data_IF_594185993118
#
_entry.id   IF_594185993118
#
_cell.length_a   1.000
_cell.length_b   1.000
_cell.length_c   1.000
_cell.angle_alpha   90.00
_cell.angle_beta   90.00
_cell.angle_gamma   90.00
#
_symmetry.space_group_name_H-M   'P 1'
#
loop_
_entity.id
_entity.type
_entity.pdbx_description
1 polymer ?
#
# COMPACT_ATOMS: atom_id res chain seq x y z
N UNK A 1 15.06 -38.84 -1.47
CA UNK A 1 16.17 -37.93 -2.21
C UNK A 1 15.89 -36.75 -1.61
N UNK A 2 17.21 -36.26 -1.62
CA UNK A 2 17.63 -34.84 -1.26
C UNK A 2 16.78 -34.25 -3.04
N UNK A 3 17.12 -32.88 -3.02
CA UNK A 3 16.57 -31.69 -3.84
C UNK A 3 18.08 -31.05 -4.38
N UNK A 4 18.23 -30.77 -5.62
CA UNK A 4 19.28 -29.85 -5.69
C UNK A 4 18.77 -28.18 -5.57
N UNK A 5 19.76 -27.91 -4.45
CA UNK A 5 19.24 -26.26 -4.35
C UNK A 5 20.95 -25.15 -4.67
N UNK A 6 19.78 -24.34 -5.26
CA UNK A 6 20.78 -23.30 -5.37
C UNK A 6 21.40 -22.05 -4.23
N UNK A 7 20.61 -21.52 -3.72
CA UNK A 7 21.20 -20.98 -2.25
C UNK A 7 20.68 -22.14 -0.92
N UNK A 8 21.70 -21.40 -0.06
CA UNK A 8 21.46 -22.13 1.18
C UNK A 8 21.87 -21.32 2.46
N UNK A 9 20.61 -20.43 3.24
CA UNK A 9 20.63 -19.70 4.09
C UNK A 9 20.95 -20.18 5.72
N UNK A 10 22.26 -20.71 6.31
CA UNK A 10 22.00 -21.29 7.90
C UNK A 10 22.63 -20.56 8.95
N UNK A 11 22.18 -21.10 9.87
CA UNK A 11 22.44 -20.62 11.62
C UNK A 11 22.06 -19.69 11.72
N UNK A 12 21.06 -19.44 11.27
CA UNK A 12 19.37 -17.79 11.05
C UNK A 12 18.62 -17.72 12.30
N UNK A 13 17.99 -17.10 12.80
CA UNK A 13 17.40 -17.01 13.59
C UNK A 13 15.94 -16.89 12.85
N UNK A 14 15.35 -17.62 12.30
CA UNK A 14 13.96 -17.10 11.20
C UNK A 14 12.96 -16.61 11.74
N UNK A 15 12.07 -15.91 11.17
CA UNK A 15 10.87 -15.42 11.20
C UNK A 15 10.12 -15.87 10.20
N UNK A 16 9.16 -17.03 10.35
CA UNK A 16 8.47 -17.68 9.25
C UNK A 16 7.38 -17.18 9.03
N UNK A 17 6.74 -16.68 10.05
CA UNK A 17 5.18 -16.14 9.71
C UNK A 17 4.43 -17.25 9.18
N UNK A 18 4.67 -18.27 9.59
CA UNK A 18 4.07 -19.49 8.61
C UNK A 18 2.47 -19.45 9.09
N UNK A 19 1.93 -19.54 7.72
CA UNK A 19 0.17 -19.58 8.72
C UNK A 19 -0.46 -18.51 8.36
N UNK A 20 0.03 -17.71 8.09
CA UNK A 20 -0.89 -16.25 7.52
C UNK A 20 -0.42 -15.81 6.36
N UNK A 21 -0.08 -16.73 4.86
CA UNK A 21 -0.53 -16.94 3.54
C UNK A 21 -1.68 -16.84 3.28
N UNK A 22 -2.84 -17.23 4.40
CA UNK A 22 -4.25 -17.19 3.58
C UNK A 22 -5.17 -16.53 4.40
N UNK A 23 -5.20 -16.25 5.49
CA UNK A 23 -5.29 -15.14 6.52
C UNK A 23 -4.26 -13.67 7.09
N UNK A 24 -5.07 -12.92 7.52
CA UNK A 24 -4.14 -12.24 8.19
C UNK A 24 -3.85 -12.44 9.56
N UNK A 25 -3.70 -12.51 10.61
CA UNK A 25 -3.08 -12.06 11.46
C UNK A 25 -4.39 -11.43 12.40
N UNK A 26 -4.89 -11.86 13.75
CA UNK A 26 -6.06 -10.74 14.32
C UNK A 26 -5.76 -11.30 16.03
N UNK A 27 -6.33 -10.04 16.74
CA UNK A 27 -6.57 -10.48 17.83
C UNK A 27 -5.36 -10.80 18.95
N UNK A 28 -5.11 -11.98 19.17
CA UNK A 28 -4.06 -12.83 19.51
C UNK A 28 -2.93 -13.28 19.16
N UNK A 29 -3.37 -13.79 17.75
CA UNK A 29 -2.08 -14.09 16.89
C UNK A 29 -1.64 -13.12 16.27
N UNK A 30 -1.49 -11.88 16.41
CA UNK A 30 -1.06 -10.71 16.17
C UNK A 30 0.53 -10.11 16.85
N UNK A 31 1.39 -10.60 16.18
CA UNK A 31 2.90 -10.42 16.46
C UNK A 31 3.38 -11.98 16.68
N UNK A 32 2.89 -12.87 16.34
CA UNK A 32 3.12 -14.24 16.16
C UNK A 32 4.00 -14.47 15.32
N UNK A 33 5.44 -14.07 15.62
CA UNK A 33 6.83 -13.87 14.49
C UNK A 33 7.35 -15.72 13.71
N UNK A 34 6.09 -16.55 15.00
CA UNK A 34 6.89 -18.02 14.08
C UNK A 34 7.92 -18.23 14.28
N UNK A 35 9.09 -17.99 15.67
CA UNK A 35 10.21 -17.92 15.60
C UNK A 35 11.09 -19.24 15.66
N UNK A 36 12.04 -19.34 14.86
CA UNK A 36 12.50 -20.85 14.84
C UNK A 36 14.30 -20.51 15.14
N UNK A 37 14.60 -20.96 16.08
CA UNK A 37 16.11 -20.77 16.71
C UNK A 37 17.10 -22.03 15.68
N UNK A 38 17.98 -21.79 15.54
CA UNK A 38 18.95 -22.70 14.81
C UNK A 38 18.31 -22.95 13.06
N UNK A 39 17.46 -21.89 12.51
CA UNK A 39 17.09 -22.23 11.49
C UNK A 39 18.17 -22.15 9.93
N UNK A 40 17.42 -22.79 9.08
CA UNK A 40 17.71 -22.23 7.83
C UNK A 40 16.81 -22.21 6.63
N UNK A 41 16.91 -21.93 5.50
CA UNK A 41 16.09 -21.65 4.35
C UNK A 41 17.12 -22.12 3.67
N UNK A 42 16.31 -23.40 2.68
CA UNK A 42 16.74 -23.71 1.42
C UNK A 42 15.95 -23.11 0.19
N UNK A 43 16.35 -22.54 -0.88
CA UNK A 43 15.95 -22.38 -2.00
C UNK A 43 16.31 -22.85 -3.44
N UNK A 44 15.30 -22.86 -4.59
CA UNK A 44 15.29 -23.74 -5.91
C UNK A 44 14.67 -22.46 -6.84
N UNK A 45 15.29 -22.39 -7.73
CA UNK A 45 15.01 -21.29 -8.25
C UNK A 45 14.24 -19.93 -7.80
N UNK A 46 13.21 -19.79 -8.11
CA UNK A 46 12.68 -18.89 -7.14
C UNK A 46 11.81 -18.61 -6.22
N UNK A 47 11.73 -20.27 -5.68
CA UNK A 47 11.02 -20.86 -4.87
C UNK A 47 11.79 -20.89 -3.19
N UNK A 48 11.24 -20.94 -2.25
CA UNK A 48 11.53 -21.50 -0.92
C UNK A 48 11.49 -23.06 -1.53
N UNK A 49 12.14 -23.65 -0.92
CA UNK A 49 11.98 -25.14 -0.94
C UNK A 49 11.89 -25.66 0.50
N UNK A 50 12.50 -25.12 1.27
CA UNK A 50 12.10 -25.66 2.71
C UNK A 50 12.68 -24.35 3.53
N UNK A 51 12.08 -23.99 4.69
CA UNK A 51 12.59 -23.19 5.76
C UNK A 51 12.00 -23.77 7.01
N UNK A 52 13.08 -23.71 8.30
CA UNK A 52 12.68 -24.53 9.44
C UNK A 52 13.51 -24.73 10.40
N UNK A 53 13.82 -25.19 11.00
CA UNK A 53 15.07 -26.20 12.07
C UNK A 53 15.89 -26.27 11.07
N UNK A 54 17.32 -26.78 10.80
CA UNK A 54 18.17 -26.39 10.01
C UNK A 54 18.65 -27.77 9.42
N UNK A 55 18.55 -28.67 10.19
CA UNK A 55 18.20 -30.00 10.62
C UNK A 55 17.09 -30.50 9.48
N UNK A 56 16.04 -30.20 9.86
CA UNK A 56 15.30 -30.57 9.15
C UNK A 56 15.39 -30.06 7.36
N UNK A 57 15.71 -28.83 7.30
CA UNK A 57 16.24 -27.99 5.88
C UNK A 57 17.22 -28.91 4.98
N UNK A 58 18.62 -29.20 5.97
CA UNK A 58 19.45 -30.20 5.63
C UNK A 58 19.49 -31.54 5.39
N UNK A 59 18.20 -32.37 5.77
CA UNK A 59 17.84 -33.65 5.32
C UNK A 59 16.97 -33.70 3.79
N UNK A 60 16.64 -32.18 3.35
CA UNK A 60 15.66 -31.98 1.74
C UNK A 60 16.53 -31.29 1.10
N UNK A 61 17.93 -31.21 1.54
CA UNK A 61 18.86 -30.12 0.27
C UNK A 61 19.98 -30.66 0.22
N UNK A 62 20.32 -30.84 -1.49
CA UNK A 62 21.97 -31.66 -1.70
C UNK A 62 22.78 -30.37 -1.63
N UNK A 63 23.55 -30.41 -0.55
CA UNK A 63 24.65 -29.37 -0.48
C UNK A 63 25.90 -28.98 -1.46
N UNK A 64 26.30 -30.00 -2.03
CA UNK A 64 27.39 -29.63 -3.10
C UNK A 64 27.12 -28.70 -4.32
N UNK A 65 25.74 -28.01 -4.63
CA UNK A 65 25.83 -27.15 -5.41
C UNK A 65 25.12 -26.10 -4.99
N UNK A 66 25.08 -25.45 -3.55
CA UNK A 66 24.26 -24.44 -3.59
C UNK A 66 25.45 -23.55 -3.04
N UNK A 67 25.16 -22.23 -3.25
CA UNK A 67 25.58 -20.98 -2.77
C UNK A 67 25.53 -21.20 -0.94
N UNK A 68 26.27 -21.05 -0.37
CA UNK A 68 25.89 -21.15 1.07
C UNK A 68 26.35 -19.55 2.00
N UNK A 69 25.30 -19.03 2.58
CA UNK A 69 25.30 -18.25 3.18
C UNK A 69 25.40 -18.51 4.78
N UNK A 70 26.29 -18.34 5.56
CA UNK A 70 25.96 -18.13 6.98
C UNK A 70 25.58 -16.54 8.10
N UNK A 71 24.23 -17.12 8.43
CA UNK A 71 24.10 -15.67 8.89
C UNK A 71 24.48 -15.29 10.34
N UNK A 72 25.06 -16.51 10.88
CA UNK A 72 25.46 -16.24 12.26
C UNK A 72 24.79 -15.51 13.63
N UNK A 73 23.95 -15.95 13.42
CA UNK A 73 22.84 -15.90 14.14
C UNK A 73 21.92 -14.96 13.91
N UNK A 74 21.89 -14.03 12.91
CA UNK A 74 20.94 -12.83 12.73
C UNK A 74 19.71 -13.47 12.43
N UNK A 75 18.41 -12.70 12.57
CA UNK A 75 17.17 -12.97 12.11
C UNK A 75 17.52 -12.86 10.63
N UNK A 76 17.01 -13.92 9.77
CA UNK A 76 16.28 -13.95 8.52
C UNK A 76 14.70 -14.11 8.70
N UNK A 77 13.98 -13.09 8.20
CA UNK A 77 12.97 -12.75 7.84
C UNK A 77 11.91 -12.50 6.39
N UNK A 78 11.00 -13.01 6.32
CA UNK A 78 10.56 -12.77 4.74
C UNK A 78 10.92 -11.27 4.61
N UNK A 79 10.87 -10.58 3.54
CA UNK A 79 11.13 -9.37 2.62
C UNK A 79 10.09 -8.62 3.18
N UNK A 80 10.15 -7.22 3.42
CA UNK A 80 8.72 -6.60 3.96
C UNK A 80 7.77 -5.91 2.79
N UNK A 81 6.71 -6.30 3.41
CA UNK A 81 5.26 -5.58 2.05
C UNK A 81 5.24 -4.01 2.57
N UNK A 82 5.25 -3.04 1.79
CA UNK A 82 4.98 -1.87 2.14
C UNK A 82 3.30 -2.01 1.45
N UNK A 83 2.25 -2.05 2.06
CA UNK A 83 0.93 -2.23 1.42
C UNK A 83 0.24 -0.74 0.90
N UNK A 84 0.99 0.19 1.35
CA UNK A 84 -0.28 1.30 0.43
C UNK A 84 1.08 2.56 0.10
N UNK A 85 1.30 2.87 -0.75
CA UNK A 85 2.49 3.87 -1.00
C UNK A 85 1.51 4.62 -2.49
N UNK A 86 1.71 6.06 -2.21
CA UNK A 86 2.17 6.82 -3.56
C UNK A 86 3.63 7.29 -4.66
N UNK A 87 4.21 5.78 -4.53
CA UNK A 87 4.92 6.30 -4.69
C UNK A 87 5.56 6.22 -6.08
N UNK A 88 4.80 6.34 -6.90
CA UNK A 88 4.53 7.59 -8.36
C UNK A 88 4.11 8.82 -8.53
N UNK A 89 4.81 9.47 -8.53
CA UNK A 89 4.27 11.21 -8.42
C UNK A 89 6.06 11.29 -9.22
N UNK A 90 6.07 12.70 -9.53
CA UNK A 90 6.59 13.76 -10.36
C UNK A 90 7.02 14.46 -9.26
N UNK A 91 8.25 15.74 -9.45
CA UNK A 91 8.88 16.64 -8.63
C UNK A 91 8.57 15.92 -6.73
N UNK A 92 8.20 17.31 -6.37
CA UNK A 92 8.74 17.34 -4.89
C UNK A 92 8.01 18.32 -4.01
N UNK A 93 7.41 18.26 -2.99
CA UNK A 93 6.78 19.45 -2.38
C UNK A 93 7.12 19.72 -1.58
N UNK A 94 8.74 20.07 -1.50
CA UNK A 94 9.72 20.37 -0.12
C UNK A 94 9.71 21.88 0.22
N UNK A 95 8.96 22.79 -1.04
CA UNK A 95 8.36 24.11 -0.32
C UNK A 95 7.36 24.51 0.40
N UNK A 96 6.54 23.09 0.19
CA UNK A 96 5.12 23.48 1.79
C UNK A 96 5.81 22.99 2.61
N UNK A 97 7.25 22.68 3.09
CA UNK A 97 7.59 22.22 4.10
C UNK A 97 8.13 23.59 5.45
N UNK A 98 8.39 24.52 4.58
CA UNK A 98 8.75 25.80 5.11
C UNK A 98 7.97 26.82 5.34
N UNK A 99 6.36 26.22 4.47
CA UNK A 99 5.04 27.41 5.04
C UNK A 99 4.76 26.37 6.20
N UNK A 100 4.38 25.15 6.64
CA UNK A 100 3.83 24.43 7.48
C UNK A 100 4.86 24.53 8.39
N UNK A 101 5.87 24.41 8.72
CA UNK A 101 6.67 25.12 10.20
C UNK A 101 6.28 26.61 10.32
N UNK A 102 5.86 26.94 8.98
CA UNK A 102 5.71 28.87 9.78
C UNK A 102 4.16 28.70 10.03
N UNK A 103 3.96 27.75 10.34
CA UNK A 103 2.28 27.65 10.75
C UNK A 103 1.24 28.30 9.57
N UNK A 104 1.78 28.14 7.96
CA UNK A 104 0.64 28.87 7.14
C UNK A 104 -0.49 27.67 7.22
N UNK A 105 -1.60 27.99 7.28
CA UNK A 105 -3.19 27.05 6.60
C UNK A 105 -2.98 26.80 5.66
N UNK A 106 -3.74 25.23 5.87
CA UNK A 106 -3.22 24.84 4.24
C UNK A 106 -4.22 25.12 3.61
N UNK A 107 -5.21 26.21 3.84
CA UNK A 107 -5.47 26.62 2.50
C UNK A 107 -5.25 28.22 1.81
N UNK A 108 -3.81 28.55 2.67
CA UNK A 108 -2.94 29.51 1.84
C UNK A 108 -1.92 28.65 0.76
N UNK A 109 -1.57 27.31 1.96
CA UNK A 109 -0.57 26.53 1.32
C UNK A 109 -0.95 26.08 -0.68
N UNK A 110 -2.57 25.66 -0.46
CA UNK A 110 -3.07 25.49 -2.18
C UNK A 110 -2.78 26.94 -3.00
N UNK A 111 -3.45 27.98 -1.54
CA UNK A 111 -3.61 29.51 -3.01
C UNK A 111 -2.21 30.12 -3.56
N UNK A 112 -1.09 29.00 -2.78
CA UNK A 112 0.49 29.59 -3.19
C UNK A 112 0.77 28.00 -4.29
N UNK A 113 -0.06 27.38 -4.78
CA UNK A 113 -0.07 26.39 -5.87
C UNK A 113 0.28 25.29 -4.68
N UNK A 114 0.25 25.33 -4.18
CA UNK A 114 1.03 23.94 -3.08
C UNK A 114 -0.29 22.63 -3.08
N UNK A 115 0.07 21.75 -1.65
CA UNK A 115 -0.91 20.67 -1.95
C UNK A 115 -1.19 19.90 -3.03
N UNK A 116 -2.18 18.76 -2.83
CA UNK A 116 -2.26 17.86 -4.39
C UNK A 116 -2.06 18.13 -6.00
N UNK A 117 -2.81 19.26 -5.90
CA UNK A 117 -2.68 19.89 -7.48
C UNK A 117 -1.35 20.13 -7.56
N UNK A 118 -0.34 20.76 -6.74
CA UNK A 118 0.76 20.67 -7.38
C UNK A 118 1.26 19.76 -7.89
N UNK A 119 1.32 18.36 -7.33
CA UNK A 119 1.28 17.21 -7.88
C UNK A 119 0.95 16.58 -9.43
N UNK A 120 -0.15 17.08 -9.09
CA UNK A 120 -1.16 16.96 -10.08
C UNK A 120 -0.89 17.26 -11.57
N UNK A 121 -0.60 19.01 -11.30
CA UNK A 121 0.31 19.57 -12.87
C UNK A 121 1.12 19.28 -12.76
N UNK A 122 2.38 18.39 -12.31
CA UNK A 122 3.59 18.18 -12.21
C UNK A 122 3.80 16.94 -12.92
N UNK A 123 2.60 15.84 -12.49
CA UNK A 123 2.45 14.23 -13.56
C UNK A 123 1.83 15.00 -14.37
N UNK A 124 0.53 15.70 -14.57
CA UNK A 124 -0.15 15.79 -16.14
C UNK A 124 0.66 16.68 -16.86
N UNK A 125 1.91 17.39 -16.51
CA UNK A 125 3.33 17.48 -17.61
C UNK A 125 4.63 16.87 -17.77
N UNK A 126 4.54 15.31 -16.92
CA UNK A 126 5.21 14.37 -17.16
C UNK A 126 5.41 13.51 -18.06
N UNK A 127 6.67 12.84 -18.37
CA UNK A 127 6.44 11.89 -19.63
C UNK A 127 6.51 10.34 -18.64
N UNK A 128 6.00 9.61 -18.75
CA UNK A 128 6.28 7.83 -18.40
C UNK A 128 7.43 7.70 -18.38
N UNK A 129 8.59 8.16 -18.88
CA UNK A 129 10.36 8.15 -18.86
C UNK A 129 10.91 8.61 -17.51
N UNK A 130 10.08 10.14 -17.18
CA UNK A 130 10.54 10.95 -16.36
C UNK A 130 9.74 10.04 -14.62
N UNK A 131 8.76 9.48 -14.97
CA UNK A 131 7.82 9.13 -13.54
C UNK A 131 8.99 7.85 -13.16
N UNK A 132 9.12 6.65 -14.61
CA UNK A 132 9.80 5.56 -13.62
C UNK A 132 11.35 6.00 -13.64
N UNK A 133 11.95 6.84 -14.10
CA UNK A 133 13.49 7.75 -13.23
C UNK A 133 13.07 8.34 -12.29
N UNK A 134 12.21 8.82 -12.01
CA UNK A 134 12.02 9.35 -10.32
C UNK A 134 11.63 8.09 -9.67
N UNK A 135 10.54 7.48 -9.90
CA UNK A 135 9.93 6.34 -8.97
C UNK A 135 11.33 5.31 -8.53
N UNK A 136 11.80 4.70 -9.44
CA UNK A 136 13.11 3.88 -9.41
C UNK A 136 13.72 4.34 -7.98
N UNK A 137 14.40 5.69 -8.09
CA UNK A 137 14.72 6.28 -6.87
C UNK A 137 14.38 5.90 -5.80
N UNK A 138 13.32 5.88 -5.72
CA UNK A 138 12.74 5.71 -3.60
C UNK A 138 12.40 4.54 -4.01
N UNK A 139 11.67 3.57 -4.89
CA UNK A 139 11.97 1.85 -5.03
C UNK A 139 13.33 1.74 -4.67
N UNK A 140 14.58 2.01 -5.33
CA UNK A 140 15.86 1.17 -4.32
C UNK A 140 15.81 1.75 -2.74
N UNK A 141 15.26 3.26 -2.41
CA UNK A 141 15.66 3.48 -1.15
C UNK A 141 14.42 1.99 -0.15
N UNK A 142 13.53 1.87 -0.75
CA UNK A 142 12.88 0.65 -0.15
C UNK A 142 13.43 -0.27 0.38
N UNK A 143 13.80 -0.92 -1.23
CA UNK A 143 14.83 -2.19 -0.77
C UNK A 143 15.60 -1.95 -0.16
N UNK A 144 16.74 -0.82 0.60
CA UNK A 144 17.58 -0.89 1.01
C UNK A 144 17.05 -1.12 2.47
N UNK A 145 15.72 -0.70 2.86
CA UNK A 145 15.30 -0.77 4.12
C UNK A 145 14.77 -2.24 4.09
N UNK A 146 14.28 -2.82 2.93
CA UNK A 146 14.23 -4.88 3.49
C UNK A 146 12.90 -4.72 2.10
N UNK A 147 12.39 -3.74 1.89
CA UNK A 147 10.98 -3.53 1.49
C UNK A 147 11.17 -4.73 -0.20
N UNK A 148 10.14 -5.76 -0.34
CA UNK A 148 10.93 -6.48 -1.55
C UNK A 148 9.25 -6.67 -2.59
N UNK A 149 8.23 -5.85 -1.87
CA UNK A 149 6.83 -6.01 -2.47
C UNK A 149 5.80 -4.47 -1.60
N UNK A 150 5.80 -3.85 -2.73
CA UNK A 150 5.01 -2.57 -2.50
C UNK A 150 3.56 -2.12 -3.57
N UNK A 151 2.56 -1.76 -2.48
CA UNK A 151 1.85 -1.64 -3.09
C UNK A 151 1.93 0.39 -3.90
N UNK A 152 1.47 0.18 -5.40
CA UNK A 152 1.68 1.50 -6.44
C UNK A 152 0.32 2.17 -6.61
N UNK A 153 -0.01 3.35 -6.11
CA UNK A 153 -1.82 3.99 -6.59
C UNK A 153 -0.96 4.80 -7.37
N UNK A 154 -2.25 5.51 -8.44
CA UNK A 154 -1.95 6.35 -9.15
C UNK A 154 -3.10 7.28 -8.39
N UNK A 155 -3.55 8.62 -8.88
CA UNK A 155 -4.01 9.32 -8.08
C UNK A 155 -3.84 10.96 -8.03
N UNK A 156 -2.23 11.08 -8.71
CA UNK A 156 -2.06 12.63 -9.14
C UNK A 156 -2.39 12.80 -10.78
N UNK A 157 -3.02 11.97 -11.57
CA UNK A 157 -3.75 12.78 -12.62
C UNK A 157 -4.81 13.03 -12.95
N UNK A 158 -5.48 12.56 -11.84
CA UNK A 158 -7.18 13.26 -11.90
C UNK A 158 -7.46 13.57 -13.56
N UNK A 159 -7.29 13.07 -14.21
CA UNK A 159 -7.77 12.52 -15.79
C UNK A 159 -7.07 11.32 -16.64
N UNK A 160 -8.00 10.79 -17.34
CA UNK A 160 -8.24 9.47 -17.97
C UNK A 160 -6.42 9.34 -18.57
N UNK A 161 -5.81 9.92 -19.36
CA UNK A 161 -4.51 10.12 -19.91
C UNK A 161 -3.25 9.60 -18.89
N UNK A 162 -3.29 10.89 -18.06
CA UNK A 162 -2.78 10.46 -16.60
C UNK A 162 -2.19 9.24 -16.26
N UNK A 163 -3.75 8.96 -15.56
CA UNK A 163 -3.95 7.89 -14.44
C UNK A 163 -3.54 6.70 -15.17
N UNK A 164 -3.76 6.68 -16.39
CA UNK A 164 -3.26 5.48 -17.25
C UNK A 164 -1.17 5.28 -17.45
N UNK A 165 -1.04 6.60 -18.15
CA UNK A 165 0.28 6.82 -17.97
C UNK A 165 1.42 6.05 -16.28
N UNK A 166 0.68 6.96 -15.23
CA UNK A 166 1.07 6.45 -13.95
C UNK A 166 0.74 4.72 -14.30
N UNK A 167 -0.24 4.17 -14.59
CA UNK A 167 -0.40 2.55 -14.30
C UNK A 167 0.74 2.12 -15.26
N UNK A 168 0.77 2.83 -16.45
CA UNK A 168 1.78 2.25 -17.18
C UNK A 168 3.47 2.14 -16.88
N UNK A 169 3.63 3.24 -15.96
CA UNK A 169 4.66 3.45 -15.30
C UNK A 169 5.24 2.52 -14.38
N UNK A 170 4.04 1.80 -13.74
CA UNK A 170 4.01 0.93 -12.83
C UNK A 170 4.48 -0.47 -13.90
N UNK A 171 3.88 -0.78 -14.63
CA UNK A 171 4.05 -1.74 -15.46
C UNK A 171 5.14 -1.84 -15.76
N UNK A 172 5.91 -0.90 -16.79
CA UNK A 172 7.31 -1.23 -16.36
C UNK A 172 8.14 -0.90 -15.54
N UNK A 173 8.21 -0.72 -14.10
CA UNK A 173 8.55 -0.79 -13.26
C UNK A 173 8.87 -2.12 -12.27
N UNK A 174 7.90 -2.88 -12.67
CA UNK A 174 7.79 -4.47 -12.34
C UNK A 174 8.39 -4.85 -13.61
N UNK A 175 9.48 -4.59 -14.45
CA UNK A 175 9.87 -5.59 -15.57
C UNK A 175 11.37 -5.30 -15.06
N UNK A 176 12.05 -3.65 -14.91
CA UNK A 176 13.09 -2.95 -14.79
C UNK A 176 13.94 -2.98 -13.41
N UNK A 177 13.14 -3.31 -12.23
CA UNK A 177 13.90 -3.48 -11.16
C UNK A 177 13.27 -4.61 -10.12
N UNK A 178 13.78 -4.89 -8.90
CA UNK A 178 13.37 -6.22 -7.95
C UNK A 178 12.16 -5.96 -7.26
N UNK A 179 11.65 -5.04 -7.06
CA UNK A 179 10.66 -4.57 -5.81
C UNK A 179 9.20 -4.81 -6.97
N UNK A 180 8.36 -6.09 -6.27
CA UNK A 180 7.32 -6.23 -6.61
C UNK A 180 6.05 -5.25 -6.27
N UNK A 181 5.69 -4.69 -7.57
CA UNK A 181 4.70 -3.83 -7.17
C UNK A 181 2.77 -4.19 -7.68
N UNK A 182 2.34 -3.93 -6.89
CA UNK A 182 1.01 -4.27 -6.60
C UNK A 182 0.34 -3.09 -7.42
N UNK A 183 -0.65 -2.32 -8.51
CA UNK A 183 -1.13 -1.10 -9.07
C UNK A 183 -2.46 -1.41 -8.90
N UNK A 184 -2.94 -0.19 -8.21
CA UNK A 184 -4.10 0.54 -7.58
C UNK A 184 -4.25 1.67 -8.22
N UNK A 185 -5.71 1.65 -8.79
CA UNK A 185 -6.04 3.01 -9.60
C UNK A 185 -6.55 3.71 -8.69
N UNK A 186 -6.44 5.16 -8.53
CA UNK A 186 -6.60 6.04 -7.28
C UNK A 186 -6.93 7.49 -8.11
N UNK A 187 -8.20 7.46 -9.17
CA UNK A 187 -8.52 8.57 -9.74
C UNK A 187 -8.92 9.26 -9.18
N UNK A 188 -10.09 8.45 -8.30
CA UNK A 188 -10.95 9.55 -7.08
C UNK A 188 -10.14 9.45 -5.48
N UNK A 189 -8.85 10.59 -6.17
CA UNK A 189 -7.55 11.03 -4.90
C UNK A 189 -8.45 12.06 -4.33
N UNK A 190 -8.80 12.98 -5.54
CA UNK A 190 -9.09 14.87 -5.33
C UNK A 190 -10.15 14.67 -6.58
N UNK A 191 -10.88 16.10 -6.11
CA UNK A 191 -11.83 17.13 -7.48
C UNK A 191 -10.80 17.73 -7.62
N UNK A 192 -10.06 17.47 -9.12
CA UNK A 192 -9.54 18.16 -10.04
C UNK A 192 -10.81 19.47 -10.29
N UNK A 193 -9.26 20.63 -10.38
CA UNK A 193 -10.13 21.97 -10.32
C UNK A 193 -10.85 22.69 -11.29
N UNK A 194 -11.01 21.31 -12.61
CA UNK A 194 -11.91 21.97 -13.63
C UNK A 194 -13.44 21.70 -13.36
N UNK A 195 -13.26 20.25 -12.04
CA UNK A 195 -14.61 19.67 -11.63
C UNK A 195 -14.61 20.51 -9.97
N UNK A 196 -14.47 21.34 -9.60
CA UNK A 196 -14.34 21.35 -7.89
C UNK A 196 -15.99 22.26 -7.89
N UNK A 197 -16.82 22.30 -8.29
CA UNK A 197 -18.01 23.51 -8.35
C UNK A 197 -19.23 21.75 -9.00
N UNK A 198 -18.56 20.99 -9.42
CA UNK A 198 -19.63 19.84 -10.06
C UNK A 198 -18.94 18.41 -10.17
N UNK A 199 -18.45 18.07 -9.06
CA UNK A 199 -17.70 16.87 -8.29
C UNK A 199 -18.19 15.29 -8.94
N UNK A 200 -19.94 15.26 -9.07
CA UNK A 200 -20.63 13.91 -9.75
C UNK A 200 -20.18 14.36 -11.13
N UNK A 201 -20.15 14.93 -11.94
CA UNK A 201 -19.90 14.85 -12.80
C UNK A 201 -18.25 14.48 -12.96
N UNK A 202 -17.33 14.42 -12.24
CA UNK A 202 -15.97 13.77 -12.01
C UNK A 202 -15.93 12.60 -11.97
N UNK A 203 -17.29 12.09 -10.66
CA UNK A 203 -17.59 11.03 -10.38
C UNK A 203 -17.99 9.70 -11.80
N UNK A 204 -19.04 10.33 -12.46
CA UNK A 204 -19.46 10.18 -13.88
C UNK A 204 -18.12 9.56 -14.68
N UNK A 205 -17.45 10.69 -15.07
CA UNK A 205 -15.88 9.97 -15.97
C UNK A 205 -15.05 9.58 -14.97
N UNK A 206 -14.75 9.22 -13.76
CA UNK A 206 -13.84 8.06 -13.26
C UNK A 206 -14.71 6.98 -13.28
N UNK A 207 -16.07 6.32 -13.55
CA UNK A 207 -17.08 5.57 -13.62
C UNK A 207 -16.85 5.07 -14.80
N UNK A 208 -17.10 6.01 -16.10
CA UNK A 208 -17.72 5.81 -17.16
C UNK A 208 -16.54 5.83 -18.22
N UNK A 209 -15.55 6.54 -17.97
CA UNK A 209 -14.84 6.57 -18.80
C UNK A 209 -12.82 6.16 -18.36
N UNK A 210 -12.78 6.32 -16.95
CA UNK A 210 -11.51 5.99 -16.29
C UNK A 210 -11.61 4.59 -16.10
N UNK A 211 -12.28 4.20 -15.85
CA UNK A 211 -12.52 2.78 -15.02
C UNK A 211 -12.39 1.68 -16.34
N UNK A 212 -13.16 1.67 -17.20
CA UNK A 212 -13.00 0.62 -18.48
C UNK A 212 -11.44 0.71 -19.22
N UNK A 213 -10.83 2.08 -18.97
CA UNK A 213 -9.32 2.14 -19.39
C UNK A 213 -8.24 1.52 -18.52
N UNK A 214 -8.85 1.41 -17.51
CA UNK A 214 -7.68 0.99 -16.27
C UNK A 214 -7.69 -0.20 -15.79
N UNK A 215 -8.52 -1.03 -16.03
CA UNK A 215 -8.91 -2.46 -15.53
C UNK A 215 -8.12 -3.56 -15.78
N UNK A 216 -7.42 -3.74 -16.99
CA UNK A 216 -6.13 -4.57 -16.93
C UNK A 216 -4.92 -3.69 -16.68
N UNK A 217 -4.81 -2.85 -16.04
CA UNK A 217 -3.56 -2.19 -15.68
C UNK A 217 -3.44 -2.25 -14.46
N UNK A 218 -4.61 -2.58 -13.57
CA UNK A 218 -4.70 -2.31 -11.89
C UNK A 218 -5.38 -3.84 -11.17
N UNK A 219 -5.02 -4.18 -10.11
CA UNK A 219 -5.46 -5.02 -9.07
C UNK A 219 -6.97 -4.16 -8.50
N UNK A 220 -6.36 -3.34 -8.09
CA UNK A 220 -7.37 -2.36 -6.92
C UNK A 220 -8.20 -0.87 -7.86
N UNK A 221 -9.00 -0.63 -7.26
CA UNK A 221 -9.77 0.69 -7.21
C UNK A 221 -9.72 1.15 -5.71
N UNK A 222 -8.81 2.36 -5.76
CA UNK A 222 -9.38 2.96 -4.62
C UNK A 222 -10.04 4.72 -4.65
N UNK A 223 -10.23 4.73 -3.15
CA UNK A 223 -11.03 6.33 -3.19
C UNK A 223 -10.74 6.75 -2.40
N UNK A 224 -10.33 8.30 -1.93
CA UNK A 224 -10.48 9.43 -0.55
C UNK A 224 -11.58 9.81 -0.57
N UNK A 225 -12.32 8.83 0.46
CA UNK A 225 -13.90 9.24 1.34
C UNK A 225 -13.50 9.60 2.25
N UNK A 226 -13.30 11.41 2.30
CA UNK A 226 -13.77 12.38 3.18
C UNK A 226 -14.40 13.40 3.01
N UNK A 227 -14.65 13.64 3.86
CA UNK A 227 -15.13 15.16 3.99
C UNK A 227 -15.08 16.56 2.37
N UNK A 228 -15.30 17.37 2.19
CA UNK A 228 -15.23 17.78 0.94
C UNK A 228 -14.37 17.21 -0.43
N UNK A 229 -14.08 16.08 -0.27
CA UNK A 229 -13.92 15.17 -1.17
C UNK A 229 -14.06 14.13 -2.31
N UNK A 230 -14.71 13.56 -1.48
CA UNK A 230 -16.05 12.19 -1.95
C UNK A 230 -16.47 11.50 -1.08
N UNK A 231 -17.73 11.87 -1.19
CA UNK A 231 -18.85 11.23 0.27
C UNK A 231 -18.86 10.10 0.01
N UNK A 232 -19.80 9.12 0.88
CA UNK A 232 -20.05 8.10 1.01
C UNK A 232 -20.82 7.54 0.07
N UNK A 233 -21.48 7.91 -0.65
CA UNK A 233 -22.71 8.08 -2.11
C UNK A 233 -21.89 7.83 -3.11
N UNK A 234 -20.60 9.02 -3.48
CA UNK A 234 -20.03 8.72 -4.40
C UNK A 234 -18.76 7.57 -4.94
N UNK A 235 -18.34 7.61 -3.66
CA UNK A 235 -17.48 6.62 -3.13
C UNK A 235 -18.22 5.11 -3.42
N UNK A 236 -19.30 5.12 -2.76
CA UNK A 236 -20.03 3.34 -3.25
C UNK A 236 -20.53 3.88 -4.47
N UNK A 237 -20.84 4.22 -5.08
CA UNK A 237 -20.72 4.69 -6.53
C UNK A 237 -19.72 4.23 -7.54
N UNK A 238 -18.40 4.98 -7.70
CA UNK A 238 -17.62 4.54 -8.04
C UNK A 238 -16.68 3.25 -7.53
N UNK A 239 -16.62 2.52 -6.57
CA UNK A 239 -16.29 1.40 -6.06
C UNK A 239 -17.09 0.13 -6.59
N UNK A 240 -18.48 0.19 -6.33
CA UNK A 240 -19.92 -0.50 -6.83
C UNK A 240 -19.57 -0.79 -8.68
N UNK A 241 -18.91 0.22 -9.82
CA UNK A 241 -18.76 0.10 -10.50
C UNK A 241 -17.39 -0.34 -10.82
N UNK A 242 -15.86 -0.22 -10.48
CA UNK A 242 -14.96 -0.66 -10.13
C UNK A 242 -14.97 -2.34 -10.09
N UNK A 243 -15.78 -3.05 -8.94
CA UNK A 243 -15.97 -4.16 -8.57
C UNK A 243 -16.48 -4.92 -10.28
N UNK A 244 -17.42 -4.37 -10.61
CA UNK A 244 -18.37 -4.65 -11.80
C UNK A 244 -17.58 -4.76 -12.72
N UNK A 245 -16.00 -4.14 -12.74
CA UNK A 245 -14.75 -4.06 -13.81
C UNK A 245 -13.80 -5.55 -13.34
N UNK A 246 -14.04 -5.98 -12.41
CA UNK A 246 -13.18 -6.96 -11.43
C UNK A 246 -12.24 -6.62 -10.82
N UNK A 247 -11.91 -4.71 -10.40
CA UNK A 247 -11.25 -4.40 -9.45
C UNK A 247 -11.36 -4.93 -8.06
N UNK A 248 -10.33 -5.24 -6.96
CA UNK A 248 -10.35 -5.56 -6.24
C UNK A 248 -11.16 -3.82 -5.19
N UNK A 249 -11.56 -3.81 -4.01
CA UNK A 249 -11.68 -2.58 -3.61
C UNK A 249 -10.74 -2.22 -2.44
N UNK A 250 -10.20 -0.80 -1.94
CA UNK A 250 -9.64 -0.36 -0.90
C UNK A 250 -10.19 1.11 -0.81
N UNK A 251 -9.79 1.88 0.49
CA UNK A 251 -10.34 3.00 0.81
C UNK A 251 -9.84 4.00 1.55
N UNK A 252 -9.53 5.08 1.23
CA UNK A 252 -8.99 5.89 2.48
C UNK A 252 -9.99 6.36 3.14
N UNK A 253 -10.08 6.09 4.41
CA UNK A 253 -11.06 6.35 5.48
C UNK A 253 -11.20 7.00 6.47
N UNK A 254 -11.88 7.64 6.86
CA UNK A 254 -11.87 8.54 8.28
C UNK A 254 -10.15 8.88 8.48
N UNK A 255 -9.51 9.62 7.28
CA UNK A 255 -8.45 10.06 8.03
C UNK A 255 -8.22 11.31 8.63
N UNK A 256 -9.02 12.71 8.14
CA UNK A 256 -9.30 13.89 9.00
C UNK A 256 -10.77 14.09 9.54
N UNK A 257 -11.88 13.37 9.23
CA UNK A 257 -13.06 13.24 9.94
C UNK A 257 -13.67 11.83 9.60
N UNK A 258 -14.54 11.76 10.92
CA UNK A 258 -15.10 10.46 11.30
C UNK A 258 -16.46 10.57 10.18
N UNK A 259 -16.51 10.19 8.93
CA UNK A 259 -16.99 9.94 7.78
C UNK A 259 -17.79 8.87 7.61
N UNK A 260 -17.45 7.87 7.97
CA UNK A 260 -18.41 6.07 8.07
C UNK A 260 -17.56 5.67 7.03
N UNK A 261 -16.25 6.15 6.87
CA UNK A 261 -15.56 5.35 5.62
C UNK A 261 -15.08 3.73 5.74
N UNK A 262 -14.65 3.41 7.18
CA UNK A 262 -14.57 2.05 7.56
C UNK A 262 -15.93 1.11 7.56
N UNK A 263 -16.97 1.80 8.13
CA UNK A 263 -17.68 0.71 7.83
C UNK A 263 -18.36 0.53 6.25
N UNK A 264 -18.21 1.53 5.39
CA UNK A 264 -18.53 1.74 3.77
C UNK A 264 -17.86 0.12 3.88
N UNK A 265 -16.25 0.81 3.80
CA UNK A 265 -15.40 -0.48 3.46
C UNK A 265 -15.22 -2.03 4.11
N UNK A 266 -15.78 -2.12 4.98
CA UNK A 266 -16.33 -3.27 5.61
C UNK A 266 -17.56 -3.77 4.76
N UNK A 267 -18.63 -2.86 4.68
CA UNK A 267 -20.18 -2.96 4.26
C UNK A 267 -19.42 -3.93 2.54
N UNK A 268 -18.66 -3.17 1.91
CA UNK A 268 -18.27 -3.22 0.34
C UNK A 268 -17.07 -4.57 0.24
N UNK A 269 -16.79 -5.13 1.51
CA UNK A 269 -15.73 -6.09 1.59
C UNK A 269 -14.25 -5.80 0.65
N UNK A 270 -14.28 -4.62 1.16
CA UNK A 270 -13.16 -4.16 0.64
C UNK A 270 -11.94 -4.87 1.38
N UNK A 271 -10.85 -4.90 0.37
CA UNK A 271 -9.09 -5.78 1.48
C UNK A 271 -8.60 -4.97 2.30
N UNK A 272 -8.61 -3.59 2.33
CA UNK A 272 -8.24 -2.70 3.03
C UNK A 272 -8.95 -1.37 3.43
N UNK A 273 -9.18 -0.89 4.19
CA UNK A 273 -9.48 0.21 4.99
C UNK A 273 -8.32 1.05 5.41
N UNK A 274 -7.87 2.32 5.27
CA UNK A 274 -6.37 2.87 5.11
C UNK A 274 -6.77 4.42 6.01
N UNK A 275 -5.25 4.55 6.88
CA UNK A 275 -5.65 5.95 7.60
C UNK A 275 -6.15 5.78 9.17
N UNK A 276 -7.53 5.49 9.05
CA UNK A 276 -8.62 5.18 10.48
C UNK A 276 -8.40 6.05 11.65
N UNK A 277 -7.41 7.83 11.18
CA UNK A 277 -7.38 8.41 12.27
C UNK A 277 -8.69 8.44 13.17
N UNK A 278 -9.30 9.15 12.51
CA UNK A 278 -10.64 9.13 13.12
C UNK A 278 -11.77 8.13 12.85
N UNK A 279 -11.69 7.15 12.78
CA UNK A 279 -12.57 6.24 12.98
C UNK A 279 -13.07 6.04 14.15
N UNK A 280 -14.49 6.01 14.43
CA UNK A 280 -15.37 6.07 15.44
C UNK A 280 -15.63 4.31 16.02
N UNK A 281 -16.04 4.23 17.32
CA UNK A 281 -16.61 2.68 17.95
C UNK A 281 -17.43 1.72 16.48
N UNK A 282 -18.21 2.60 15.97
CA UNK A 282 -18.99 1.49 14.95
C UNK A 282 -17.93 1.30 13.66
N UNK A 283 -16.71 2.19 13.22
CA UNK A 283 -16.32 1.36 11.89
C UNK A 283 -15.37 0.68 12.51
N UNK A 284 -14.41 1.17 13.97
CA UNK A 284 -13.76 -0.07 14.44
C UNK A 284 -14.48 -1.27 14.74
N UNK A 285 -16.08 -1.71 15.15
CA UNK A 285 -16.44 -3.10 15.17
C UNK A 285 -17.48 -3.90 13.84
N UNK A 286 -17.47 -2.48 13.01
CA UNK A 286 -17.73 -3.05 11.11
C UNK A 286 -16.52 -3.91 10.98
N UNK A 287 -15.46 -3.27 10.70
CA UNK A 287 -14.08 -3.78 10.13
C UNK A 287 -13.58 -5.04 11.56
N UNK A 288 -14.48 -5.13 12.84
CA UNK A 288 -13.98 -6.17 13.21
C UNK A 288 -14.83 -7.80 12.46
N UNK A 289 -15.79 -6.96 12.29
CA UNK A 289 -17.24 -8.15 12.21
C UNK A 289 -16.72 -8.35 10.34
N UNK A 290 -15.55 -8.16 9.50
CA UNK A 290 -14.90 -7.98 8.17
C UNK A 290 -14.02 -8.90 8.04
N UNK A 291 -13.62 -9.27 6.51
CA UNK A 291 -12.20 -9.47 6.47
C UNK A 291 -10.92 -8.39 5.84
N UNK A 292 -11.60 -7.59 5.92
CA UNK A 292 -11.15 -6.03 5.25
C UNK A 292 -10.06 -5.12 6.72
N UNK A 293 -8.39 -5.33 5.75
CA UNK A 293 -7.80 -4.63 6.70
C UNK A 293 -7.59 -3.56 7.19
N UNK A 294 -6.85 -3.18 8.57
CA UNK A 294 -7.02 -1.86 8.54
C UNK A 294 -5.85 -1.72 8.44
N UNK A 295 -5.28 -0.87 7.50
CA UNK A 295 -3.98 -0.20 7.27
C UNK A 295 -3.73 1.12 7.73
N UNK A 296 -2.71 0.97 9.05
CA UNK A 296 -2.60 2.45 9.72
C UNK A 296 -1.10 2.81 8.67
N UNK A 297 -0.96 4.31 8.87
CA UNK A 297 0.07 5.58 8.39
C UNK A 297 0.76 6.16 9.55
N UNK A 298 1.23 5.75 10.18
CA UNK A 298 1.61 6.58 11.23
C UNK A 298 2.74 7.41 10.64
N UNK A 299 3.43 7.28 10.00
CA UNK A 299 3.97 8.34 8.85
C UNK A 299 3.54 9.64 8.80
N UNK A 300 2.27 9.62 8.35
CA UNK A 300 1.25 10.78 7.57
C UNK A 300 0.72 11.41 8.96
N UNK A 301 0.18 11.02 10.37
CA UNK A 301 -0.03 11.28 11.49
C UNK A 301 0.93 12.39 11.94
N UNK A 302 2.53 11.62 11.99
CA UNK A 302 3.45 12.43 12.54
C UNK A 302 3.74 13.59 11.38
N UNK A 303 3.72 13.28 10.13
CA UNK A 303 3.61 14.13 9.30
C UNK A 303 2.80 15.42 9.44
N UNK A 304 1.65 15.14 9.47
CA UNK A 304 0.32 16.31 9.67
C UNK A 304 0.42 17.01 11.26
N UNK A 305 1.27 16.40 12.23
CA UNK A 305 1.18 16.51 13.34
C UNK A 305 -0.14 16.15 13.86
N UNK A 306 -0.56 15.34 13.61
CA UNK A 306 -2.08 15.08 14.31
C UNK A 306 -1.95 13.91 14.83
N UNK A 307 -3.40 13.27 14.98
CA UNK A 307 -3.33 11.73 16.24
C UNK A 307 -3.30 10.85 14.87
N UNK A 308 -2.70 9.85 16.07
CA UNK A 308 -2.43 8.92 15.63
C UNK A 308 -3.73 7.99 15.44
N UNK A 309 -4.04 6.76 14.91
CA UNK A 309 -5.54 5.96 14.43
C UNK A 309 -4.78 4.95 15.40
N UNK A 310 -6.08 4.28 16.45
CA UNK A 310 -6.09 3.56 17.57
C UNK A 310 -5.98 2.34 17.32
N UNK A 311 -5.05 2.19 17.03
CA UNK A 311 -4.35 0.85 16.89
C UNK A 311 -4.57 0.04 18.09
N UNK A 312 -4.43 0.10 19.45
CA UNK A 312 -4.97 -0.69 20.33
C UNK A 312 -6.34 -1.16 20.53
N UNK A 313 -7.04 -0.34 20.37
CA UNK A 313 -8.61 -0.41 20.22
C UNK A 313 -9.13 -1.16 19.20
N UNK A 314 -8.45 -1.03 18.14
CA UNK A 314 -9.15 -2.08 16.90
C UNK A 314 -8.30 -3.59 16.98
N UNK A 315 -6.78 -3.43 17.78
CA UNK A 315 -6.62 -5.04 17.84
C UNK A 315 -7.12 -5.67 18.69
N UNK A 316 -7.56 -5.00 19.81
CA UNK A 316 -8.58 -5.42 20.89
C UNK A 316 -10.05 -5.81 20.71
N UNK A 317 -10.54 -5.33 19.80
CA UNK A 317 -11.57 -5.74 18.92
C UNK A 317 -11.43 -6.80 17.84
N UNK A 318 -10.49 -7.23 17.57
CA UNK A 318 -9.89 -8.38 16.64
C UNK A 318 -9.87 -8.02 15.44
N UNK A 319 -9.88 -6.71 15.00
CA UNK A 319 -9.01 -5.98 13.68
C UNK A 319 -8.01 -6.70 13.26
N UNK A 320 -7.89 -7.06 12.10
CA UNK A 320 -6.86 -7.55 11.02
C UNK A 320 -6.07 -6.02 11.12
N UNK A 321 -4.56 -6.01 11.30
CA UNK A 321 -4.27 -4.53 11.53
C UNK A 321 -2.59 -4.80 10.09
N UNK A 322 -2.59 -4.13 8.94
CA UNK A 322 -1.39 -3.76 8.49
C UNK A 322 -0.65 -2.27 8.97
N UNK A 323 0.77 -2.13 8.96
CA UNK A 323 1.25 -1.03 8.98
C UNK A 323 1.95 -1.10 7.86
N UNK A 324 2.17 0.86 7.73
CA UNK A 324 3.35 1.33 6.90
C UNK A 324 4.27 2.13 7.00
N UNK A 325 5.16 1.79 7.67
CA UNK A 325 6.90 2.67 8.54
C UNK A 325 7.66 3.05 7.44
N UNK A 326 7.45 3.34 5.48
CA UNK A 326 8.12 3.57 4.39
C UNK A 326 8.31 5.10 4.39
N UNK A 327 9.37 5.77 4.14
CA UNK A 327 9.66 6.69 3.61
C UNK A 327 10.41 6.67 2.63
#
# INVERSE_FOLDING_TARGET
>A
MKNKVDLLVLNGRLATLAGYSIKPQRGSDFGCLGLVENGAVAITGNKILAAGPMDLVLSQAELNTAKVIDAGGRLVAPGLVDPHTHVVHCGSREMEYGMRLAGTPYIEILKAGGGILNSVRRVRSATAAEMVAQTKKSLRRMLSFGVTTAEAKSGYGLDTESEVRMLQAVQILNRIQPVDLVPTFMGAHAIPEEYKDDSDEFVRIVIEEMLPRVKDLACFCDVFCEDHVFSIQQTRAILSAAREQGLQLKLHADELAPTGGAQLAAEMGAVSADHLLCTDKDGIAALAASDTIAVLLPGTSFNLMSRYAPAREMLAAGVAIAGNESR
#
